data_IF_094076449036
#
_entry.id   IF_094076449036
#
_cell.length_a   1.000
_cell.length_b   1.000
_cell.length_c   1.000
_cell.angle_alpha   90.00
_cell.angle_beta   90.00
_cell.angle_gamma   90.00
#
_symmetry.space_group_name_H-M   'P 1'
#
loop_
_entity.id
_entity.type
_entity.pdbx_description
1 polymer ?
#
# COMPACT_ATOMS: atom_id res chain seq x y z
N UNK A 1 20.87 2.53 -0.12
CA UNK A 1 19.95 2.68 -1.41
C UNK A 1 19.01 1.68 -1.37
N UNK A 2 17.53 1.52 -1.43
CA UNK A 2 16.93 0.41 -1.03
C UNK A 2 16.56 0.10 -2.55
N UNK A 3 16.67 -1.01 -2.86
CA UNK A 3 16.66 -1.61 -4.25
C UNK A 3 14.62 -1.93 -4.61
N UNK A 4 14.16 -0.66 -4.21
CA UNK A 4 12.64 -1.25 -4.36
C UNK A 4 12.14 -1.03 -5.56
N UNK A 5 12.76 0.06 -6.80
CA UNK A 5 12.26 0.26 -8.01
C UNK A 5 12.44 -0.56 -9.22
N UNK A 6 12.86 -1.81 -8.43
CA UNK A 6 13.31 -2.94 -9.44
C UNK A 6 12.12 -4.11 -9.19
N UNK A 7 11.09 -3.82 -8.23
CA UNK A 7 10.63 -5.00 -7.26
C UNK A 7 9.39 -5.29 -8.32
N UNK A 8 8.54 -6.61 -8.38
CA UNK A 8 7.88 -6.91 -9.24
C UNK A 8 6.18 -6.05 -8.81
N UNK A 9 6.48 -5.86 -7.54
CA UNK A 9 4.96 -5.35 -7.35
C UNK A 9 5.38 -3.81 -7.55
N UNK A 10 6.53 -3.03 -7.26
CA UNK A 10 6.46 -1.55 -7.60
C UNK A 10 6.03 -1.13 -9.08
N UNK A 11 6.94 -2.20 -10.16
CA UNK A 11 6.66 -1.99 -11.49
C UNK A 11 5.51 -2.01 -11.67
N UNK A 12 4.87 -2.77 -11.32
CA UNK A 12 3.17 -3.57 -11.31
C UNK A 12 2.47 -1.60 -11.09
N UNK A 13 3.35 -1.22 -9.72
CA UNK A 13 2.27 0.15 -9.14
C UNK A 13 2.39 1.30 -9.87
N UNK A 14 3.38 1.06 -10.98
CA UNK A 14 3.83 2.14 -12.25
C UNK A 14 3.16 2.06 -12.66
N UNK A 15 3.12 0.69 -13.68
CA UNK A 15 2.17 0.22 -14.41
C UNK A 15 0.36 1.09 -14.09
N UNK A 16 -0.13 0.69 -13.04
CA UNK A 16 -1.22 1.46 -12.22
C UNK A 16 -1.44 2.60 -12.10
N UNK A 17 -0.67 3.43 -12.26
CA UNK A 17 -0.23 4.98 -12.06
C UNK A 17 -0.27 5.69 -13.13
N UNK A 18 0.39 4.73 -14.53
CA UNK A 18 0.93 5.30 -15.72
C UNK A 18 -0.92 5.03 -16.51
N UNK A 19 -1.48 4.22 -16.01
CA UNK A 19 -3.12 3.78 -16.64
C UNK A 19 -4.37 4.94 -15.92
N UNK A 20 -3.78 5.05 -14.65
CA UNK A 20 -4.58 5.94 -14.08
C UNK A 20 -4.62 7.45 -14.20
N UNK A 21 -3.47 7.67 -14.58
CA UNK A 21 -3.14 9.19 -15.11
C UNK A 21 -3.53 9.10 -16.59
N UNK A 22 -3.44 8.13 -17.54
CA UNK A 22 -4.19 8.41 -18.88
C UNK A 22 -5.81 8.32 -18.82
N UNK A 23 -6.43 7.32 -18.30
CA UNK A 23 -7.54 7.01 -17.58
C UNK A 23 -8.39 8.61 -17.32
N UNK A 24 -7.32 9.47 -16.41
CA UNK A 24 -7.93 10.86 -15.83
C UNK A 24 -7.69 11.62 -17.19
N UNK A 25 -6.79 11.77 -18.05
CA UNK A 25 -6.95 12.33 -18.86
C UNK A 25 -7.75 12.17 -20.43
N UNK A 26 -8.12 10.87 -20.39
CA UNK A 26 -9.02 10.70 -21.17
C UNK A 26 -10.70 11.68 -20.60
N UNK A 27 -11.10 11.42 -19.10
CA UNK A 27 -12.12 11.66 -18.93
C UNK A 27 -12.01 13.28 -18.97
N UNK A 28 -10.99 14.06 -18.23
CA UNK A 28 -10.47 15.48 -18.43
C UNK A 28 -10.82 16.20 -19.81
N UNK A 29 -10.47 15.35 -21.07
CA UNK A 29 -10.91 15.46 -22.46
C UNK A 29 -12.20 15.11 -23.05
N UNK A 30 -13.19 14.33 -21.80
CA UNK A 30 -14.30 13.94 -22.79
C UNK A 30 -15.08 15.39 -22.35
N UNK A 31 -16.11 15.61 -23.08
CA UNK A 31 -17.32 16.22 -23.28
C UNK A 31 -18.16 15.45 -22.05
N UNK A 32 -18.79 16.18 -21.56
CA UNK A 32 -20.34 15.54 -20.76
C UNK A 32 -21.41 16.53 -20.43
N UNK A 33 -22.10 16.82 -22.21
CA UNK A 33 -23.08 17.54 -21.95
C UNK A 33 -24.07 17.68 -21.24
N UNK A 34 -24.50 16.86 -20.32
CA UNK A 34 -25.24 16.53 -19.74
C UNK A 34 -25.11 16.53 -18.11
N UNK A 35 -24.44 16.58 -17.82
CA UNK A 35 -23.79 17.00 -16.68
C UNK A 35 -23.51 18.36 -15.84
N UNK A 36 -24.38 17.98 -14.54
CA UNK A 36 -24.74 19.28 -13.91
C UNK A 36 -23.13 19.74 -13.20
N UNK A 37 -22.84 21.19 -13.35
CA UNK A 37 -21.59 21.83 -12.74
C UNK A 37 -20.94 21.25 -11.39
N UNK A 38 -22.18 20.98 -10.36
CA UNK A 38 -21.46 20.38 -9.07
C UNK A 38 -21.27 18.62 -9.38
N UNK A 39 -21.55 17.82 -10.17
CA UNK A 39 -21.26 16.63 -10.48
C UNK A 39 -20.10 16.80 -11.35
N UNK A 40 -19.74 17.81 -12.04
CA UNK A 40 -18.21 18.22 -12.87
C UNK A 40 -17.41 18.09 -11.72
N UNK A 41 -17.66 19.08 -10.71
CA UNK A 41 -16.70 19.70 -9.73
C UNK A 41 -16.42 18.70 -8.61
N UNK A 42 -17.40 17.39 -8.20
CA UNK A 42 -17.24 15.82 -8.06
C UNK A 42 -16.20 15.31 -8.52
N UNK A 43 -16.40 15.30 -10.17
CA UNK A 43 -15.58 14.39 -10.81
C UNK A 43 -14.05 14.59 -11.07
N UNK A 44 -13.68 15.99 -10.62
CA UNK A 44 -12.79 16.97 -10.93
C UNK A 44 -12.15 16.06 -9.37
N UNK A 45 -12.65 16.41 -8.37
CA UNK A 45 -12.19 15.83 -7.17
C UNK A 45 -11.99 14.33 -6.93
N UNK A 46 -12.70 13.63 -7.55
CA UNK A 46 -12.29 12.30 -7.84
C UNK A 46 -11.30 11.43 -8.22
N UNK A 47 -11.12 12.30 -9.39
CA UNK A 47 -9.89 12.59 -10.47
C UNK A 47 -8.46 12.54 -9.71
N UNK A 48 -8.81 13.95 -9.02
CA UNK A 48 -7.01 13.93 -8.02
C UNK A 48 -7.03 12.86 -7.02
N UNK A 49 -8.06 12.90 -6.49
CA UNK A 49 -7.70 11.48 -5.52
C UNK A 49 -7.71 10.20 -6.17
N UNK A 50 -7.86 10.39 -6.91
CA UNK A 50 -7.34 8.65 -7.75
C UNK A 50 -5.72 8.93 -8.25
N UNK A 51 -5.39 9.77 -8.43
CA UNK A 51 -3.80 10.28 -9.03
C UNK A 51 -3.43 10.09 -7.64
N UNK A 52 -3.68 10.76 -6.12
CA UNK A 52 -3.65 10.88 -4.99
C UNK A 52 -2.95 9.55 -4.74
N UNK A 53 -3.88 8.71 -5.06
CA UNK A 53 -4.02 6.90 -4.34
C UNK A 53 -2.57 5.92 -4.87
N UNK A 54 -2.59 6.41 -6.09
CA UNK A 54 -0.94 6.12 -6.80
C UNK A 54 -0.21 6.34 -6.18
N UNK A 55 -0.23 7.75 -6.02
CA UNK A 55 1.22 8.11 -5.22
C UNK A 55 1.83 7.14 -3.72
N UNK A 56 0.49 7.46 -3.35
CA UNK A 56 0.49 6.54 -1.56
C UNK A 56 0.94 5.45 -1.82
N UNK A 57 0.36 4.39 -2.86
CA UNK A 57 0.47 2.96 -3.25
C UNK A 57 2.09 3.05 -3.21
N UNK A 58 3.10 3.57 -4.23
CA UNK A 58 4.28 3.55 -4.90
C UNK A 58 5.08 4.26 -3.44
N UNK A 59 4.97 5.07 -2.59
CA UNK A 59 5.18 5.35 -1.45
C UNK A 59 5.20 4.37 -0.22
N UNK A 60 4.32 3.71 -0.05
CA UNK A 60 3.93 2.50 0.70
C UNK A 60 4.69 1.11 0.37
N UNK A 61 4.55 0.98 -1.03
CA UNK A 61 5.86 0.16 -1.25
C UNK A 61 7.17 0.37 -0.72
N UNK A 62 7.54 1.73 -1.11
CA UNK A 62 9.06 2.14 -0.96
C UNK A 62 9.42 1.69 0.04
N UNK A 63 8.60 2.43 1.47
CA UNK A 63 9.06 2.67 2.91
C UNK A 63 8.76 0.34 3.20
N UNK A 64 7.56 -0.56 2.94
CA UNK A 64 7.56 -1.62 3.32
C UNK A 64 8.56 -2.43 2.77
N UNK A 65 9.53 -2.57 1.80
CA UNK A 65 10.59 -2.56 1.49
C UNK A 65 11.52 -2.70 1.82
N UNK A 66 11.75 -1.11 2.53
CA UNK A 66 13.27 -1.07 2.99
C UNK A 66 13.27 -1.81 3.82
N UNK A 67 14.91 -2.43 3.84
CA UNK A 67 15.62 -3.73 4.48
C UNK A 67 15.12 -3.02 6.36
N UNK A 68 15.79 -1.60 6.42
CA UNK A 68 16.00 -1.26 7.58
C UNK A 68 14.75 -0.70 8.78
N UNK A 69 13.67 -0.74 7.95
CA UNK A 69 12.56 -0.69 8.65
C UNK A 69 12.37 -2.04 9.60
N UNK A 70 11.64 -1.77 10.77
CA UNK A 70 11.14 -2.60 11.50
C UNK A 70 9.99 -3.08 10.87
N UNK A 71 9.33 -4.55 11.13
CA UNK A 71 7.82 -5.17 11.00
C UNK A 71 6.69 -4.81 10.85
N UNK A 72 6.62 -3.44 12.21
CA UNK A 72 5.55 -2.90 12.79
C UNK A 72 5.41 -2.10 11.61
N UNK A 73 5.91 -1.23 10.95
CA UNK A 73 6.43 -0.08 9.88
C UNK A 73 6.01 -0.54 9.05
N UNK A 74 6.52 -1.93 8.38
CA UNK A 74 6.25 -2.66 7.19
C UNK A 74 4.60 -2.43 7.06
N UNK A 75 4.48 -2.97 7.86
CA UNK A 75 2.58 -3.44 8.30
C UNK A 75 2.15 -2.48 7.99
N UNK A 76 2.02 -1.47 8.93
CA UNK A 76 1.39 0.17 8.18
C UNK A 76 1.78 0.64 6.97
N UNK A 77 2.82 0.14 6.70
CA UNK A 77 2.61 0.38 5.41
C UNK A 77 2.01 -0.61 4.32
N UNK A 78 2.22 -1.38 4.55
CA UNK A 78 0.82 -2.52 3.97
C UNK A 78 -0.31 -2.15 4.14
N UNK A 79 -0.78 -1.52 5.25
CA UNK A 79 -2.08 -1.10 5.58
C UNK A 79 -2.78 0.04 4.62
N UNK A 80 -1.86 1.21 3.94
CA UNK A 80 -1.82 2.27 3.26
C UNK A 80 -1.92 1.67 2.06
N UNK A 81 -0.89 1.00 1.53
CA UNK A 81 -0.89 0.33 0.17
C UNK A 81 -2.22 -0.41 0.29
N UNK A 82 -2.65 -0.90 0.70
CA UNK A 82 -4.07 -2.05 0.70
C UNK A 82 -5.33 -1.29 1.01
N UNK A 83 -5.53 0.45 1.62
CA UNK A 83 -6.42 1.50 1.64
C UNK A 83 -6.33 1.80 0.72
N UNK A 84 -5.24 2.58 0.00
CA UNK A 84 -4.94 3.65 -1.12
C UNK A 84 -5.85 2.67 -2.43
N UNK A 85 -5.16 1.02 -2.11
CA UNK A 85 -5.51 0.39 -3.35
C UNK A 85 -7.40 0.69 -3.34
N UNK A 86 -7.94 0.02 -1.98
CA UNK A 86 -9.49 -0.33 -1.90
C UNK A 86 -10.19 1.12 -2.48
N UNK A 87 -9.92 2.40 -2.12
CA UNK A 87 -10.49 3.49 -2.54
C UNK A 87 -10.29 4.12 -4.01
N UNK A 88 -9.10 3.72 -4.74
CA UNK A 88 -8.79 3.62 -5.94
C UNK A 88 -9.83 2.84 -6.63
N UNK A 89 -9.90 1.65 -6.36
CA UNK A 89 -10.71 0.55 -6.76
C UNK A 89 -12.75 1.53 -7.03
N UNK A 90 -12.84 1.95 -5.65
CA UNK A 90 -14.09 2.26 -5.65
C UNK A 90 -14.56 3.36 -6.08
N UNK A 91 -13.47 4.55 -6.47
CA UNK A 91 -13.46 5.63 -7.50
C UNK A 91 -13.63 5.47 -8.54
N UNK A 92 -13.26 4.09 -8.91
CA UNK A 92 -13.16 3.48 -10.18
C UNK A 92 -14.54 3.18 -11.04
N UNK A 93 -15.27 2.52 -9.67
CA UNK A 93 -16.71 2.31 -9.51
C UNK A 93 -17.58 3.74 -9.88
N UNK A 94 -17.36 4.33 -9.06
CA UNK A 94 -18.31 5.58 -8.81
C UNK A 94 -18.65 6.17 -10.61
N UNK A 95 -16.71 6.52 -11.20
CA UNK A 95 -16.91 6.83 -12.64
C UNK A 95 -17.62 6.37 -13.22
N UNK A 96 -17.74 4.70 -13.42
CA UNK A 96 -18.38 4.26 -14.21
C UNK A 96 -20.46 4.00 -14.00
N UNK A 97 -20.12 4.24 -12.49
CA UNK A 97 -21.72 4.52 -12.32
C UNK A 97 -22.59 5.93 -13.06
N UNK A 98 -21.07 6.82 -13.00
CA UNK A 98 -21.45 8.06 -13.38
C UNK A 98 -21.94 8.00 -15.29
N UNK A 99 -21.89 6.62 -15.91
CA UNK A 99 -22.21 6.47 -17.17
C UNK A 99 -20.82 6.69 -17.96
N UNK A 100 -19.97 6.80 -17.79
CA UNK A 100 -18.51 6.85 -18.07
C UNK A 100 -18.16 5.14 -18.81
N UNK A 101 -19.69 4.13 -18.84
CA UNK A 101 -18.96 3.08 -19.16
C UNK A 101 -17.62 2.18 -20.15
N UNK A 102 -17.95 3.33 -20.99
CA UNK A 102 -17.80 2.32 -22.75
C UNK A 102 -16.02 2.95 -22.97
N UNK A 103 -14.79 3.42 -21.60
CA UNK A 103 -13.72 3.32 -21.27
C UNK A 103 -13.09 2.06 -20.93
N UNK A 104 -12.28 1.37 -21.97
CA UNK A 104 -11.36 -0.13 -21.89
C UNK A 104 -10.43 0.54 -20.84
N UNK A 105 -10.54 1.51 -20.55
CA UNK A 105 -8.94 1.64 -19.16
C UNK A 105 -9.67 1.24 -17.81
N UNK A 106 -10.92 1.27 -18.11
CA UNK A 106 -11.78 0.98 -16.24
C UNK A 106 -11.40 -0.23 -15.86
N UNK A 107 -11.68 -1.16 -17.43
CA UNK A 107 -11.52 -2.75 -17.58
C UNK A 107 -10.19 -3.15 -17.07
N UNK A 108 -9.66 -2.52 -18.07
CA UNK A 108 -8.03 -2.70 -17.46
C UNK A 108 -7.13 -2.09 -16.35
N UNK A 109 -7.59 -1.47 -15.79
CA UNK A 109 -7.29 -0.94 -14.43
C UNK A 109 -7.89 -1.95 -13.32
N UNK A 110 -8.94 -2.85 -13.70
CA UNK A 110 -9.95 -3.73 -12.81
C UNK A 110 -8.81 -4.68 -12.64
N UNK A 111 -8.71 -5.66 -13.64
CA UNK A 111 -7.25 -6.36 -14.07
C UNK A 111 -6.21 -5.85 -13.75
N UNK A 112 -5.50 -4.86 -13.63
CA UNK A 112 -3.88 -4.76 -13.18
C UNK A 112 -4.63 -4.52 -11.80
N UNK A 113 -5.46 -4.10 -11.28
CA UNK A 113 -5.57 -4.38 -9.79
C UNK A 113 -5.49 -5.55 -8.69
N UNK A 114 -5.96 -6.67 -9.85
CA UNK A 114 -6.31 -7.70 -9.48
C UNK A 114 -4.89 -8.69 -9.86
N UNK A 115 -3.96 -8.33 -10.49
CA UNK A 115 -2.84 -8.87 -10.43
C UNK A 115 -1.77 -7.91 -9.67
N UNK A 116 -2.20 -7.04 -8.97
CA UNK A 116 -1.40 -6.05 -8.13
C UNK A 116 -1.54 -6.94 -7.10
N UNK A 117 -3.00 -7.28 -6.65
CA UNK A 117 -3.37 -7.82 -5.30
C UNK A 117 -2.12 -9.18 -5.22
N UNK A 118 -2.37 -9.91 -5.93
CA UNK A 118 -1.42 -11.44 -5.95
C UNK A 118 0.09 -11.04 -5.86
N UNK A 119 0.59 -9.94 -5.97
CA UNK A 119 1.74 -9.78 -5.89
C UNK A 119 2.08 -8.98 -4.30
N UNK A 120 0.93 -8.30 -3.83
CA UNK A 120 0.66 -7.53 -2.64
C UNK A 120 0.91 -8.61 -1.63
N UNK A 121 0.16 -9.85 -2.05
CA UNK A 121 0.15 -10.88 -0.88
C UNK A 121 1.51 -11.52 -0.32
N UNK A 122 1.82 -11.84 -1.95
CA UNK A 122 3.55 -12.16 -1.26
C UNK A 122 4.71 -11.15 -0.75
N UNK A 123 4.85 -10.05 -1.21
CA UNK A 123 5.57 -8.75 -1.06
C UNK A 123 5.09 -8.85 0.33
N UNK A 124 3.99 -8.86 1.09
CA UNK A 124 3.99 -9.28 2.43
C UNK A 124 4.40 -10.25 3.46
N UNK A 125 4.36 -11.31 2.59
CA UNK A 125 5.12 -12.57 3.04
C UNK A 125 6.76 -12.68 3.34
N UNK A 126 7.15 -11.30 2.68
CA UNK A 126 8.90 -10.74 2.61
C UNK A 126 9.23 -10.50 4.25
N UNK A 127 8.18 -10.12 4.60
CA UNK A 127 8.50 -8.78 6.07
C UNK A 127 8.83 -9.70 7.04
N UNK A 128 10.24 -9.34 7.64
CA UNK A 128 10.79 -10.51 8.97
C UNK A 128 9.92 -10.14 10.27
N UNK A 129 9.01 -10.93 10.77
CA UNK A 129 8.35 -11.02 11.83
C UNK A 129 9.44 -10.95 13.20
N UNK A 130 10.40 -11.21 13.06
CA UNK A 130 11.36 -11.25 14.08
C UNK A 130 12.29 -9.42 13.72
N UNK A 131 11.78 -8.99 13.20
CA UNK A 131 12.07 -7.55 13.48
C UNK A 131 11.56 -6.46 13.67
N UNK A 132 10.53 -6.79 14.75
CA UNK A 132 9.90 -6.06 15.73
C UNK A 132 10.31 -5.32 16.22
N UNK A 133 9.54 -3.81 15.93
CA UNK A 133 10.37 -3.01 17.06
C UNK A 133 8.58 -2.49 18.40
N UNK A 134 8.88 -2.92 19.88
CA UNK A 134 8.03 -2.80 20.97
C UNK A 134 7.82 -1.44 20.97
N UNK A 135 6.65 -0.57 20.42
CA UNK A 135 6.61 0.95 20.60
C UNK A 135 5.50 1.34 21.98
N UNK A 136 5.39 -0.05 22.65
CA UNK A 136 4.25 0.21 23.92
C UNK A 136 3.06 0.45 23.34
N UNK A 137 2.66 0.43 22.30
CA UNK A 137 1.21 1.03 21.66
C UNK A 137 0.18 -0.16 22.01
N UNK A 138 0.85 -1.35 21.50
CA UNK A 138 0.17 -2.54 21.78
C UNK A 138 -0.55 -2.91 19.85
N UNK A 139 -0.51 -2.17 19.00
CA UNK A 139 -1.41 -2.02 17.48
C UNK A 139 -0.95 -3.99 16.86
N UNK A 140 0.11 -4.15 17.18
CA UNK A 140 0.78 -5.68 16.42
C UNK A 140 0.60 -6.64 17.45
N UNK A 141 0.86 -6.59 18.86
CA UNK A 141 1.06 -7.45 19.93
C UNK A 141 -0.10 -6.85 21.34
N UNK A 142 -1.23 -6.72 20.94
CA UNK A 142 -2.23 -6.84 21.80
C UNK A 142 -2.18 -7.38 23.08
N UNK A 143 -2.44 -7.74 24.29
CA UNK A 143 -2.90 -8.32 25.23
C UNK A 143 -3.20 -9.67 25.05
N UNK A 144 -2.34 -10.34 25.25
CA UNK A 144 -2.83 -12.32 24.91
C UNK A 144 -1.99 -12.86 23.60
N UNK A 145 -1.71 -11.80 22.57
CA UNK A 145 -0.68 -12.40 21.33
C UNK A 145 0.56 -11.74 21.75
N UNK A 146 0.95 -13.28 21.96
CA UNK A 146 2.16 -13.41 22.01
C UNK A 146 3.25 -13.31 20.56
N UNK A 147 4.03 -12.56 20.10
CA UNK A 147 4.63 -12.71 18.78
C UNK A 147 5.51 -13.56 19.31
N UNK A 148 5.70 -14.89 18.11
CA UNK A 148 6.88 -15.69 19.13
C UNK A 148 7.96 -14.99 18.95
N UNK A 149 8.90 -14.81 19.65
CA UNK A 149 10.58 -14.75 19.82
C UNK A 149 10.97 -16.16 19.29
N UNK A 150 12.00 -15.48 18.69
CA UNK A 150 12.85 -17.21 18.00
C UNK A 150 13.89 -17.92 19.25
N UNK A 151 13.84 -18.99 18.96
CA UNK A 151 14.85 -19.79 19.89
C UNK A 151 16.20 -19.32 20.07
N UNK A 152 16.31 -18.66 19.07
CA UNK A 152 18.04 -17.72 18.98
C UNK A 152 17.99 -16.58 20.52
N UNK A 153 16.69 -15.72 20.74
CA UNK A 153 16.84 -14.67 20.87
C UNK A 153 16.73 -14.92 22.59
N UNK A 154 17.00 -16.57 22.84
CA UNK A 154 16.99 -16.18 24.49
C UNK A 154 18.40 -16.95 24.87
N UNK A 155 19.41 -16.63 24.12
CA UNK A 155 20.57 -17.40 25.02
C UNK A 155 21.68 -15.89 25.20
N UNK A 156 21.56 -14.24 25.08
CA UNK A 156 22.00 -13.08 25.44
C UNK A 156 21.36 -12.75 26.81
N UNK A 157 20.84 -13.14 27.43
CA UNK A 157 21.13 -12.89 28.96
C UNK A 157 22.08 -13.15 29.47
N UNK A 158 22.75 -12.96 29.44
CA UNK A 158 24.48 -13.41 29.72
C UNK A 158 24.69 -12.59 31.35
N UNK A 159 25.04 -14.17 31.93
CA UNK A 159 25.48 -14.10 33.46
C UNK A 159 26.45 -13.01 33.56
N UNK A 160 26.01 -11.91 34.63
CA UNK A 160 27.02 -10.96 35.06
C UNK A 160 27.02 -11.52 35.85
N UNK A 161 28.59 -12.67 35.96
CA UNK A 161 29.07 -12.89 37.72
C UNK A 161 29.55 -11.46 38.22
N UNK A 162 29.08 -11.34 39.13
CA UNK A 162 29.50 -10.66 40.18
C UNK A 162 30.73 -11.38 41.18
N UNK A 163 31.86 -10.97 40.67
CA UNK A 163 33.48 -11.70 41.43
C UNK A 163 33.97 -10.45 42.13
N UNK A 164 33.10 -9.83 43.22
CA UNK A 164 33.34 -9.20 43.99
C UNK A 164 34.65 -10.15 45.04
N UNK A 165 36.10 -9.89 44.81
CA UNK A 165 36.41 -10.48 46.11
C UNK A 165 37.65 -10.49 46.10
N UNK A 166 38.61 -8.79 46.91
CA UNK A 166 39.98 -9.48 48.11
C UNK A 166 40.52 -7.99 46.85
#
# INVERSE_FOLDING_TARGET
>A
MCPEEQTPIYLKAKEIQQLVFSLVALIEESELPDAQEIELDLLEGDLFAMKSFTSEILSGISIGSCSIFPYDMKMESAVIVRKATKSLLSFAYGIEDMGLKDIDYLDLLYEEIEAFRELFVEWVKTFDLWKYDDDNWGLFNPEGIELRKSEFDEEDDGEEDDEDDY
#
